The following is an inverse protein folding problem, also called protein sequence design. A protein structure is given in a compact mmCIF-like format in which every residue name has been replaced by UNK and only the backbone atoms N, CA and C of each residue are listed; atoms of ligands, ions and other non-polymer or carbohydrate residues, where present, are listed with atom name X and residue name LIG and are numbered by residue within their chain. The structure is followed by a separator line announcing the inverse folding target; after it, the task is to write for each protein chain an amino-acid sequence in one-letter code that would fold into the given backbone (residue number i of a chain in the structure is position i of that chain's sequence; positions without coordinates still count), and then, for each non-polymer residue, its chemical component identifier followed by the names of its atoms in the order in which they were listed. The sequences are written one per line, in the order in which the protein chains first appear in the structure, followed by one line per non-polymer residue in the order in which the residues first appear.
data_IF_942747757734
#
_entry.id   IF_942747757734
#
_cell.length_a   1.000
_cell.length_b   1.000
_cell.length_c   1.000
_cell.angle_alpha   90.00
_cell.angle_beta   90.00
_cell.angle_gamma   90.00
#
_symmetry.space_group_name_H-M   'P 1'
#
loop_
_entity.id
_entity.type
_entity.pdbx_description
1 polymer ?
#
# COMPACT_ATOMS: atom_id res chain seq x y z
N UNK A 1 -24.23 -23.14 13.15
CA UNK A 1 -24.28 -22.29 12.37
C UNK A 1 -23.49 -21.24 12.30
N UNK A 2 -22.72 -20.85 11.22
CA UNK A 2 -22.14 -20.00 11.30
C UNK A 2 -22.75 -18.63 11.25
N UNK A 3 -23.16 -17.38 11.75
CA UNK A 3 -24.11 -16.43 11.40
C UNK A 3 -23.10 -15.69 10.38
N UNK A 4 -24.45 -15.09 9.62
CA UNK A 4 -24.17 -14.94 7.76
C UNK A 4 -23.39 -14.16 8.68
N UNK A 5 -21.94 -13.16 7.89
CA UNK A 5 -21.28 -11.82 7.76
C UNK A 5 -22.46 -11.05 7.58
N UNK A 6 -22.12 -9.56 8.39
CA UNK A 6 -22.75 -8.51 7.88
C UNK A 6 -22.56 -8.04 6.34
N UNK A 7 -21.46 -8.43 6.03
CA UNK A 7 -21.43 -7.87 4.40
C UNK A 7 -21.60 -8.80 3.32
N UNK A 8 -22.94 -10.29 3.62
CA UNK A 8 -22.92 -11.21 3.25
C UNK A 8 -24.08 -10.49 1.81
N UNK A 9 -23.80 -11.14 0.51
CA UNK A 9 -24.32 -10.61 -0.62
C UNK A 9 -23.98 -9.01 -0.63
N UNK A 10 -23.43 -8.29 -0.30
CA UNK A 10 -23.54 -6.87 -0.22
C UNK A 10 -22.17 -6.70 -1.55
N UNK A 11 -22.55 -5.73 -2.92
CA UNK A 11 -21.95 -4.91 -3.19
C UNK A 11 -20.78 -4.08 -2.75
N UNK A 12 -19.73 -4.13 -3.08
CA UNK A 12 -18.62 -3.07 -2.51
C UNK A 12 -17.61 -2.32 -3.89
N UNK A 13 -17.58 -1.53 -4.47
CA UNK A 13 -17.11 -0.90 -5.43
C UNK A 13 -16.06 -0.75 -4.86
N UNK A 14 -15.18 -1.00 -6.03
CA UNK A 14 -13.47 -0.96 -6.33
C UNK A 14 -13.05 -0.28 -6.87
N UNK A 15 -13.03 1.18 -7.49
CA UNK A 15 -12.54 1.81 -8.43
C UNK A 15 -10.64 1.66 -8.34
N UNK A 16 -10.13 0.92 -9.66
CA UNK A 16 -8.87 0.54 -9.64
C UNK A 16 -8.68 0.24 -11.10
N UNK A 17 -7.44 0.86 -11.57
CA UNK A 17 -6.91 0.44 -12.60
C UNK A 17 -5.94 -0.38 -12.58
N UNK A 18 -6.43 -1.22 -13.48
CA UNK A 18 -5.52 -3.07 -13.54
C UNK A 18 -4.60 -3.40 -12.39
N UNK A 19 -5.45 -4.80 -12.25
CA UNK A 19 -4.95 -6.32 -11.86
C UNK A 19 -5.23 -6.64 -10.28
N UNK A 20 -5.64 -5.30 -9.42
CA UNK A 20 -5.70 -5.06 -8.10
C UNK A 20 -6.62 -5.94 -7.29
N UNK A 21 -7.80 -5.93 -7.98
CA UNK A 21 -8.64 -7.06 -7.82
C UNK A 21 -8.50 -8.25 -7.92
N UNK A 22 -7.53 -9.00 -8.22
CA UNK A 22 -6.46 -10.18 -8.23
C UNK A 22 -6.23 -10.54 -7.03
N UNK A 23 -5.66 -9.53 -6.03
CA UNK A 23 -4.74 -9.63 -5.24
C UNK A 23 -6.10 -9.64 -3.54
N UNK A 24 -7.26 -8.32 -3.86
CA UNK A 24 -8.05 -8.39 -3.19
C UNK A 24 -9.24 -9.28 -3.06
N UNK A 25 -10.09 -9.42 -4.08
CA UNK A 25 -11.06 -9.82 -3.91
C UNK A 25 -11.27 -11.45 -3.48
N UNK A 26 -9.89 -12.17 -3.78
CA UNK A 26 -9.93 -13.78 -3.11
C UNK A 26 -9.74 -13.41 -1.52
N UNK A 27 -9.58 -12.86 -1.26
CA UNK A 27 -9.32 -12.66 0.47
C UNK A 27 -10.52 -12.16 0.77
N UNK A 28 -10.90 -10.74 0.45
CA UNK A 28 -12.16 -10.17 1.54
C UNK A 28 -13.80 -11.14 1.08
N UNK A 29 -13.95 -11.72 -0.37
CA UNK A 29 -15.30 -12.01 -1.10
C UNK A 29 -15.20 -13.26 0.33
N UNK A 30 -14.47 -14.32 0.32
CA UNK A 30 -14.94 -15.59 0.50
C UNK A 30 -14.68 -14.86 2.19
N UNK A 31 -14.65 -14.35 2.75
CA UNK A 31 -14.47 -13.86 4.18
C UNK A 31 -15.71 -13.53 4.90
N UNK A 32 -15.98 -12.49 4.10
CA UNK A 32 -16.98 -11.34 4.10
C UNK A 32 -18.39 -11.80 3.82
N UNK A 33 -18.38 -12.55 2.47
CA UNK A 33 -19.64 -12.92 2.08
C UNK A 33 -20.16 -11.80 1.33
N UNK A 34 -18.85 -11.03 0.72
CA UNK A 34 -19.36 -9.79 -0.18
C UNK A 34 -18.96 -10.00 -1.45
N UNK A 35 -19.36 -9.05 -2.18
CA UNK A 35 -18.70 -9.33 -4.18
C UNK A 35 -18.24 -7.83 -4.40
N UNK A 36 -16.71 -7.97 -4.27
CA UNK A 36 -16.26 -7.18 -5.31
C UNK A 36 -16.56 -6.60 -6.55
N UNK A 37 -16.91 -5.57 -6.80
CA UNK A 37 -17.38 -4.92 -8.50
C UNK A 37 -16.27 -4.04 -8.89
N UNK A 38 -15.70 -4.39 -9.52
CA UNK A 38 -14.84 -3.72 -10.28
C UNK A 38 -15.34 -2.76 -11.16
N UNK A 39 -15.32 -1.57 -11.05
CA UNK A 39 -15.72 -0.05 -11.19
C UNK A 39 -14.72 0.18 -12.36
N UNK A 40 -15.05 -0.29 -13.65
CA UNK A 40 -14.37 0.62 -14.99
C UNK A 40 -14.50 1.92 -15.62
N UNK A 41 -13.92 2.61 -16.51
CA UNK A 41 -13.99 3.67 -16.89
C UNK A 41 -13.88 4.79 -16.36
N UNK A 42 -13.46 4.93 -15.09
CA UNK A 42 -12.94 6.03 -14.93
C UNK A 42 -11.54 6.43 -14.58
N UNK A 43 -11.02 7.20 -15.42
CA UNK A 43 -9.48 7.40 -15.12
C UNK A 43 -8.65 7.74 -13.83
N UNK A 44 -8.22 6.84 -13.17
CA UNK A 44 -7.84 7.17 -11.59
C UNK A 44 -6.59 7.95 -11.74
N UNK A 45 -5.65 8.38 -13.04
CA UNK A 45 -4.76 8.82 -13.28
C UNK A 45 -5.09 10.42 -12.86
N UNK A 46 -6.51 10.92 -13.19
CA UNK A 46 -6.69 12.41 -12.82
C UNK A 46 -7.19 12.58 -10.99
N UNK A 47 -6.61 11.62 -10.53
CA UNK A 47 -6.52 11.32 -8.89
C UNK A 47 -4.74 11.48 -8.05
N UNK A 48 -4.32 11.73 -9.55
CA UNK A 48 -2.83 11.29 -9.47
C UNK A 48 -1.92 10.73 -9.80
N UNK A 49 -0.52 10.66 -10.73
CA UNK A 49 -0.42 9.29 -10.51
C UNK A 49 1.20 9.15 -10.34
N UNK A 50 1.36 7.82 -10.44
CA UNK A 50 2.91 6.87 -9.74
C UNK A 50 3.95 7.19 -10.60
N UNK A 51 3.49 7.98 -12.05
CA UNK A 51 4.71 8.58 -12.62
C UNK A 51 5.48 9.61 -12.78
N UNK A 52 4.26 10.92 -11.74
CA UNK A 52 5.43 11.79 -11.84
C UNK A 52 4.35 12.98 -12.26
N UNK A 53 3.38 12.60 -13.13
CA UNK A 53 2.68 13.26 -14.14
C UNK A 53 1.61 14.20 -13.74
N UNK A 54 0.98 13.66 -12.92
CA UNK A 54 0.21 14.14 -11.98
C UNK A 54 0.36 14.40 -10.82
N UNK A 55 0.09 15.64 -9.70
CA UNK A 55 0.85 15.78 -8.20
C UNK A 55 -0.54 14.95 -7.95
N UNK A 56 -0.46 14.50 -6.64
CA UNK A 56 -0.87 13.74 -6.07
C UNK A 56 -2.10 15.01 -4.71
N UNK A 57 -3.36 15.45 -4.90
CA UNK A 57 -3.66 16.30 -4.01
C UNK A 57 -3.74 14.96 -2.80
N UNK A 58 -3.26 16.26 -1.55
CA UNK A 58 -3.77 15.60 0.28
C UNK A 58 -2.48 14.54 0.30
N UNK A 59 -2.83 13.65 1.59
CA UNK A 59 -2.55 12.35 2.24
C UNK A 59 -3.04 10.89 1.25
N UNK A 60 -1.66 10.31 1.36
CA UNK A 60 -2.21 9.13 0.85
C UNK A 60 -3.44 8.79 1.24
N UNK A 61 -3.73 8.26 2.47
CA UNK A 61 -5.51 7.82 2.83
C UNK A 61 -6.75 8.93 2.58
N UNK A 62 -6.21 10.17 2.08
CA UNK A 62 -6.91 11.47 1.32
C UNK A 62 -7.62 10.60 -0.01
N UNK A 63 -6.19 10.24 -0.68
CA UNK A 63 -6.44 9.83 -2.01
C UNK A 63 -6.88 8.35 -2.41
N UNK A 64 -6.90 7.59 -1.17
CA UNK A 64 -7.56 6.30 -1.13
C UNK A 64 -9.10 6.45 -0.81
N UNK A 65 -9.58 7.51 0.19
CA UNK A 65 -11.27 7.96 0.72
C UNK A 65 -11.68 8.38 -0.68
N UNK A 66 -10.98 9.42 -1.61
CA UNK A 66 -11.64 9.73 -2.71
C UNK A 66 -12.02 8.99 -3.65
N UNK A 67 -10.79 8.03 -3.86
CA UNK A 67 -10.77 6.89 -4.83
C UNK A 67 -12.24 5.88 -4.39
N UNK A 68 -12.25 5.39 -3.16
CA UNK A 68 -13.53 4.54 -2.45
C UNK A 68 -14.85 5.04 -3.00
N UNK A 69 -14.69 6.89 -2.38
CA UNK A 69 -15.90 7.43 -2.55
C UNK A 69 -16.28 7.31 -4.02
N UNK A 70 -15.75 8.12 -4.88
CA UNK A 70 -15.59 8.34 -6.43
C UNK A 70 -16.20 6.43 -7.35
N UNK A 71 -15.95 5.32 -6.29
CA UNK A 71 -16.31 3.80 -7.02
C UNK A 71 -17.46 3.65 -6.66
N UNK A 72 -17.66 3.95 -5.48
CA UNK A 72 -19.39 4.22 -4.36
C UNK A 72 -20.38 4.99 -5.66
N UNK A 73 -20.06 6.11 -5.78
CA UNK A 73 -20.93 7.01 -6.44
C UNK A 73 -21.04 6.58 -7.95
N UNK A 74 -20.46 6.11 -8.39
CA UNK A 74 -19.91 5.31 -10.02
C UNK A 74 -20.77 4.31 -9.55
N UNK A 75 -20.60 3.36 -9.01
CA UNK A 75 -21.69 1.74 -8.70
C UNK A 75 -22.82 2.30 -8.22
N UNK A 76 -22.96 3.70 -8.03
CA UNK A 76 -24.59 3.37 -6.81
C UNK A 76 -24.51 2.40 -5.89
N UNK A 77 -23.45 2.19 -5.21
CA UNK A 77 -23.38 1.04 -3.63
C UNK A 77 -22.86 2.36 -2.48
N UNK A 78 -23.38 1.72 -1.40
CA UNK A 78 -22.94 2.20 0.22
C UNK A 78 -21.62 1.89 0.53
N UNK A 79 -20.96 0.61 -0.26
CA UNK A 79 -20.15 -0.09 0.32
C UNK A 79 -18.48 0.42 -0.57
N UNK A 80 -17.65 0.86 -0.43
CA UNK A 80 -16.51 1.28 -1.02
C UNK A 80 -15.21 0.63 -0.62
N UNK A 81 -13.83 0.64 -1.84
CA UNK A 81 -12.61 -0.18 -1.63
C UNK A 81 -11.83 0.72 -2.03
N UNK A 82 -10.73 1.05 -1.52
CA UNK A 82 -9.73 1.25 -2.79
C UNK A 82 -8.03 1.31 -1.85
N UNK A 83 -7.31 0.60 -2.78
CA UNK A 83 -6.28 0.95 -2.77
C UNK A 83 -4.94 1.66 -3.11
N UNK A 84 -4.39 2.32 -1.81
CA UNK A 84 -3.36 3.58 -2.78
C UNK A 84 -2.18 3.13 -2.02
N UNK A 85 -0.82 3.33 -2.75
CA UNK A 85 0.49 2.75 -2.48
C UNK A 85 1.29 4.28 -2.54
N UNK A 86 2.65 4.76 -1.60
CA UNK A 86 3.18 5.51 -1.54
C UNK A 86 4.55 4.72 -1.08
N UNK A 87 6.01 5.59 -1.97
CA UNK A 87 7.04 5.42 -1.67
C UNK A 87 7.81 6.84 -0.79
N UNK A 88 8.52 6.27 0.04
CA UNK A 88 9.35 7.13 1.12
C UNK A 88 10.38 6.48 1.28
N UNK A 89 10.80 7.61 1.96
CA UNK A 89 12.35 6.89 2.74
C UNK A 89 12.00 5.80 3.61
N UNK A 90 12.58 5.10 4.29
CA UNK A 90 12.48 4.46 5.82
C UNK A 90 12.73 4.76 6.61
N UNK A 91 11.46 4.67 7.73
CA UNK A 91 11.41 5.24 8.96
C UNK A 91 12.45 5.18 10.11
N UNK A 92 13.67 3.97 9.83
CA UNK A 92 14.39 3.68 10.85
C UNK A 92 16.03 4.82 10.58
N UNK A 93 16.46 4.55 9.02
CA UNK A 93 17.59 4.96 8.46
C UNK A 93 17.27 6.30 7.79
N UNK A 94 16.05 6.73 7.23
CA UNK A 94 16.06 7.64 6.17
C UNK A 94 16.65 7.40 4.86
N UNK A 95 17.27 6.10 4.74
CA UNK A 95 18.37 5.86 3.62
C UNK A 95 17.53 4.94 2.50
N UNK A 96 16.97 3.95 2.82
CA UNK A 96 16.08 3.01 2.12
C UNK A 96 14.70 3.64 1.63
N UNK A 97 14.95 2.66 0.12
CA UNK A 97 13.29 2.85 -0.48
C UNK A 97 12.23 2.00 0.51
N UNK A 98 11.41 2.65 0.62
CA UNK A 98 10.01 1.90 1.74
C UNK A 98 9.18 2.17 1.16
N UNK A 99 7.94 0.84 0.85
CA UNK A 99 6.66 1.29 -0.35
C UNK A 99 5.71 1.14 1.17
N UNK A 100 4.43 1.95 1.02
CA UNK A 100 3.54 1.88 2.18
C UNK A 100 2.45 1.56 1.03
N UNK A 101 1.78 0.78 1.28
CA UNK A 101 0.54 0.38 0.67
C UNK A 101 -0.91 0.66 1.66
N UNK A 102 -1.89 0.88 1.42
CA UNK A 102 -3.08 0.85 2.16
C UNK A 102 -4.09 0.27 1.40
N UNK A 103 -5.17 0.35 2.12
CA UNK A 103 -6.30 -0.35 1.44
C UNK A 103 -7.44 -0.07 2.09
N UNK A 104 -8.43 0.79 1.92
CA UNK A 104 -9.33 1.41 2.67
C UNK A 104 -10.91 0.72 2.60
N UNK A 105 -11.51 0.70 3.11
CA UNK A 105 -12.96 0.10 3.24
C UNK A 105 -13.84 1.20 3.77
N UNK A 106 -14.98 1.57 2.75
CA UNK A 106 -15.79 2.76 3.47
C UNK A 106 -17.23 2.37 3.56
N UNK A 107 -17.93 2.12 4.90
CA UNK A 107 -18.82 2.08 5.32
C UNK A 107 -20.21 2.96 5.19
N UNK A 108 -20.71 3.44 4.12
CA UNK A 108 -21.97 4.56 4.46
C UNK A 108 -23.31 3.83 5.71
N UNK A 109 -23.31 2.90 5.21
CA UNK A 109 -24.70 2.57 6.05
C UNK A 109 -23.92 2.37 7.76
N UNK A 110 -22.90 2.38 8.22
CA UNK A 110 -22.19 2.59 9.40
C UNK A 110 -21.69 3.53 9.70
N UNK A 111 -21.53 4.29 8.84
CA UNK A 111 -20.46 5.91 8.58
C UNK A 111 -19.36 5.43 9.13
N UNK A 112 -18.76 4.19 9.37
CA UNK A 112 -17.16 3.99 9.31
C UNK A 112 -16.54 3.89 7.88
N UNK A 113 -14.64 4.15 8.25
CA UNK A 113 -14.17 4.18 7.49
C UNK A 113 -12.87 3.34 8.29
N UNK A 114 -12.39 2.32 7.48
CA UNK A 114 -11.23 1.29 8.40
C UNK A 114 -10.37 0.83 7.72
N UNK A 115 -9.35 0.98 7.53
CA UNK A 115 -7.83 1.19 6.72
C UNK A 115 -6.78 0.09 6.94
N UNK A 116 -6.90 -1.02 6.50
CA UNK A 116 -5.80 -1.72 6.34
C UNK A 116 -4.21 -1.34 5.83
N UNK A 117 -3.11 -1.50 6.61
CA UNK A 117 -1.85 -1.11 5.97
C UNK A 117 -0.86 -2.17 6.18
N UNK A 118 -0.18 -2.15 4.93
CA UNK A 118 1.60 -2.76 4.91
C UNK A 118 2.45 -1.96 4.25
N UNK A 119 3.76 -2.20 5.09
CA UNK A 119 4.69 -1.52 4.32
C UNK A 119 6.15 -2.10 4.62
N UNK A 120 6.98 -1.54 3.68
CA UNK A 120 8.71 -2.64 3.72
C UNK A 120 9.30 -1.96 3.30
N UNK A 121 10.64 -2.65 3.12
CA UNK A 121 11.91 -2.08 2.08
C UNK A 121 11.56 -2.79 1.03
N UNK A 122 11.65 -1.61 0.01
CA UNK A 122 11.49 -1.65 -1.57
C UNK A 122 12.95 -1.75 -2.05
N UNK A 123 12.90 -1.70 -3.62
CA UNK A 123 14.14 -1.62 -4.27
C UNK A 123 13.75 -0.55 -5.73
N UNK A 124 14.86 0.53 -5.61
CA UNK A 124 15.09 1.74 -6.82
C UNK A 124 16.35 1.20 -7.76
N UNK A 125 15.93 0.10 -8.33
CA UNK A 125 16.91 -0.28 -9.11
C UNK A 125 16.81 0.61 -10.65
N UNK A 126 17.59 1.07 -10.77
CA UNK A 126 17.51 1.70 -12.18
C UNK A 126 19.47 1.45 -13.01
N UNK A 127 19.25 1.92 -13.87
CA UNK A 127 20.75 1.81 -15.22
C UNK A 127 20.45 2.51 -16.26
N UNK A 128 21.68 3.66 -16.43
CA UNK A 128 22.14 4.49 -17.70
C UNK A 128 22.84 3.66 -18.60
N UNK A 129 22.70 2.57 -19.60
CA UNK A 129 23.47 2.99 -20.61
C UNK A 129 23.37 2.75 -22.18
N UNK A 130 24.13 2.30 -23.40
CA UNK A 130 23.66 2.66 -24.31
C UNK A 130 23.99 1.28 -25.16
N UNK A 131 24.27 0.11 -23.91
CA UNK A 131 24.94 -1.16 -24.51
C UNK A 131 23.64 -2.09 -24.68
N UNK A 132 22.77 -3.04 -24.92
CA UNK A 132 21.86 -3.81 -24.75
C UNK A 132 22.05 -5.37 -23.71
N UNK A 133 23.41 -5.26 -23.74
CA UNK A 133 23.72 -6.45 -22.72
C UNK A 133 23.60 -5.79 -21.09
N UNK A 134 24.24 -4.51 -21.05
CA UNK A 134 23.91 -3.81 -19.53
C UNK A 134 22.76 -4.18 -19.10
N UNK A 135 21.36 -3.84 -19.91
CA UNK A 135 20.47 -3.50 -19.81
C UNK A 135 19.84 -5.05 -19.67
N UNK A 136 20.02 -6.06 -20.19
CA UNK A 136 19.93 -7.33 -20.35
C UNK A 136 20.68 -7.86 -18.75
N UNK A 137 21.24 -7.81 -18.70
CA UNK A 137 21.57 -8.05 -17.33
C UNK A 137 21.11 -7.62 -16.32
N UNK A 138 20.81 -6.14 -16.20
CA UNK A 138 20.07 -5.41 -15.08
C UNK A 138 18.91 -6.09 -15.10
N UNK A 139 18.20 -5.74 -16.42
CA UNK A 139 16.62 -6.56 -16.27
C UNK A 139 16.29 -8.05 -15.89
N UNK A 140 17.30 -9.31 -15.72
CA UNK A 140 17.36 -10.44 -14.97
C UNK A 140 17.41 -10.06 -13.57
N UNK A 141 18.55 -9.31 -13.18
CA UNK A 141 18.65 -8.84 -11.80
C UNK A 141 17.58 -7.70 -10.85
N UNK A 142 17.13 -7.76 -12.18
CA UNK A 142 15.44 -6.74 -11.42
C UNK A 142 14.26 -7.87 -11.58
N UNK A 143 14.56 -8.89 -11.90
CA UNK A 143 13.43 -10.03 -12.28
C UNK A 143 11.98 -10.04 -12.83
N UNK A 144 13.13 -9.35 -14.23
CA UNK A 144 11.96 -9.13 -15.36
C UNK A 144 12.28 -10.75 -15.91
N UNK A 145 11.04 -10.90 -16.69
CA UNK A 145 9.65 -10.66 -17.30
C UNK A 145 8.58 -10.49 -15.67
N UNK A 146 8.74 -10.94 -14.89
CA UNK A 146 7.78 -10.54 -13.92
C UNK A 146 7.25 -9.28 -13.12
N UNK A 147 8.89 -8.34 -13.11
CA UNK A 147 9.01 -7.48 -13.03
C UNK A 147 8.72 -6.61 -13.99
N UNK A 148 7.76 -5.78 -14.47
CA UNK A 148 8.25 -4.91 -15.57
C UNK A 148 9.04 -4.05 -14.97
N UNK A 149 9.72 -3.02 -16.64
CA UNK A 149 10.76 -1.83 -16.75
C UNK A 149 9.58 -0.86 -17.61
N UNK A 150 10.25 0.16 -17.08
CA UNK A 150 10.39 1.49 -18.29
C UNK A 150 11.01 2.25 -18.35
N UNK A 151 11.27 2.60 -19.73
CA UNK A 151 12.94 3.09 -20.64
C UNK A 151 12.35 4.62 -20.75
N UNK A 152 13.81 5.08 -20.73
CA UNK A 152 13.57 6.67 -21.03
C UNK A 152 14.36 6.98 -22.37
N UNK A 153 14.68 7.62 -22.92
CA UNK A 153 16.13 8.58 -23.67
C UNK A 153 17.24 9.02 -22.66
N UNK A 154 18.03 9.01 -22.86
CA UNK A 154 19.09 10.22 -21.88
C UNK A 154 19.45 10.14 -20.92
N UNK A 155 18.25 10.40 -19.68
CA UNK A 155 18.03 10.12 -18.47
C UNK A 155 16.84 9.99 -17.93
N UNK A 156 16.96 10.00 -16.50
CA UNK A 156 15.82 9.58 -15.39
C UNK A 156 14.76 10.68 -15.69
N UNK A 157 15.01 12.08 -16.32
CA UNK A 157 13.97 13.36 -16.32
C UNK A 157 13.96 13.38 -17.54
N UNK A 158 14.35 12.25 -18.37
CA UNK A 158 13.36 12.75 -20.08
C UNK A 158 12.04 12.84 -20.03
N UNK A 159 11.15 13.53 -20.51
CA UNK A 159 9.75 13.45 -20.45
C UNK A 159 9.33 12.16 -21.42
N UNK A 160 9.79 11.80 -22.34
CA UNK A 160 9.75 10.53 -23.45
C UNK A 160 9.80 9.36 -22.75
N UNK A 161 9.07 8.74 -22.15
CA UNK A 161 8.65 7.27 -21.25
C UNK A 161 8.20 6.11 -21.86
N UNK A 162 8.70 4.78 -22.29
CA UNK A 162 8.33 3.93 -23.18
C UNK A 162 7.92 2.98 -21.53
N UNK A 163 6.57 2.51 -21.56
CA UNK A 163 5.85 1.95 -20.78
C UNK A 163 5.48 0.46 -21.23
N UNK A 164 4.52 -0.23 -20.41
CA UNK A 164 4.06 -1.78 -20.42
C UNK A 164 5.01 -2.13 -21.54
N UNK A 165 6.08 -2.72 -20.87
CA UNK A 165 7.27 -3.99 -21.68
C UNK A 165 7.03 -4.98 -21.03
N UNK A 166 6.73 -6.23 -21.45
CA UNK A 166 6.42 -7.31 -20.97
C UNK A 166 6.90 -8.44 -20.69
N UNK A 167 7.65 -8.60 -21.83
CA UNK A 167 8.31 -9.79 -22.60
C UNK A 167 9.85 -8.93 -23.05
N UNK A 168 10.74 -9.92 -23.46
CA UNK A 168 12.21 -9.56 -24.00
C UNK A 168 12.47 -8.63 -24.75
N UNK A 169 11.22 -9.52 -26.20
CA UNK A 169 10.96 -8.63 -27.46
C UNK A 169 10.63 -7.46 -27.00
N UNK A 170 9.71 -7.35 -26.51
CA UNK A 170 9.47 -5.64 -26.04
C UNK A 170 10.26 -4.98 -25.46
N UNK A 171 11.49 -5.35 -24.67
CA UNK A 171 12.25 -4.84 -23.81
C UNK A 171 13.30 -4.23 -24.73
N UNK A 172 13.89 -5.25 -25.71
CA UNK A 172 14.80 -5.41 -26.99
C UNK A 172 14.53 -3.57 -28.09
N UNK A 173 13.37 -4.11 -28.62
CA UNK A 173 12.48 -2.85 -29.13
C UNK A 173 12.34 -1.83 -28.49
N UNK A 174 11.78 -1.87 -27.29
CA UNK A 174 11.67 -0.64 -26.45
C UNK A 174 13.19 0.18 -26.43
N UNK A 175 14.11 -0.57 -26.11
CA UNK A 175 15.77 -0.11 -26.16
C UNK A 175 16.41 0.22 -27.24
N UNK A 176 16.24 -0.12 -28.40
CA UNK A 176 16.61 0.28 -29.63
C UNK A 176 15.37 1.70 -29.98
N UNK A 177 14.38 2.04 -29.60
CA UNK A 177 13.62 2.86 -30.04
C UNK A 177 13.97 3.74 -29.53
N UNK A 178 14.48 3.84 -27.96
CA UNK A 178 14.86 5.05 -27.11
C UNK A 178 16.48 5.26 -27.34
N UNK A 179 17.46 4.49 -27.46
CA UNK A 179 18.86 5.06 -28.18
C UNK A 179 18.40 5.22 -28.90
N UNK A 180 17.23 5.31 -30.82
CA UNK A 180 17.63 5.99 -31.53
C UNK A 180 17.01 7.75 -30.98
N UNK A 181 16.35 7.95 -30.31
CA UNK A 181 16.08 9.01 -29.75
C UNK A 181 16.59 10.13 -28.90
N UNK A 182 17.74 8.92 -28.67
CA UNK A 182 19.14 9.70 -27.41
C UNK A 182 19.60 10.76 -28.09
N UNK A 183 20.01 11.69 -27.59
CA UNK A 183 21.36 12.24 -28.12
C UNK A 183 22.63 12.21 -27.83
N UNK A 184 22.52 11.49 -26.39
CA UNK A 184 23.62 10.97 -25.57
C UNK A 184 24.16 9.52 -25.92
N UNK A 185 23.59 8.99 -26.66
CA UNK A 185 23.46 8.05 -27.09
C UNK A 185 23.52 6.64 -25.77
N UNK A 186 22.58 7.29 -24.63
CA UNK A 186 22.10 6.35 -23.50
C UNK A 186 20.62 6.12 -23.17
N UNK A 187 20.19 4.61 -22.81
CA UNK A 187 19.14 4.96 -22.46
C UNK A 187 18.58 4.00 -20.70
N UNK A 188 17.74 5.29 -20.35
CA UNK A 188 17.76 5.11 -19.20
C UNK A 188 16.67 3.88 -18.42
N UNK A 189 16.65 3.25 -17.56
CA UNK A 189 15.96 1.97 -17.56
C UNK A 189 15.76 2.04 -15.54
N UNK A 190 14.41 1.75 -15.22
CA UNK A 190 13.92 1.55 -14.16
C UNK A 190 12.77 0.76 -14.04
N UNK A 191 12.74 0.13 -12.82
CA UNK A 191 11.54 -0.51 -12.51
C UNK A 191 10.38 0.06 -12.59
N UNK A 192 9.28 -0.49 -13.37
CA UNK A 192 7.72 0.38 -13.28
C UNK A 192 7.42 0.07 -11.83
N UNK A 193 7.10 1.29 -11.48
CA UNK A 193 6.06 1.18 -10.34
C UNK A 193 4.98 0.92 -9.96
N UNK A 194 3.96 0.88 -11.22
CA UNK A 194 2.79 0.92 -11.40
C UNK A 194 2.30 -1.00 -10.91
N UNK A 195 1.17 -0.91 -9.72
CA UNK A 195 1.01 -2.30 -9.14
C UNK A 195 1.13 -3.29 -9.76
N UNK A 196 0.25 -3.23 -10.80
CA UNK A 196 0.10 -4.63 -11.99
C UNK A 196 1.33 -4.81 -12.51
N UNK A 197 2.10 -4.15 -12.31
CA UNK A 197 3.65 -4.03 -13.34
C UNK A 197 5.34 -4.94 -12.45
N UNK A 198 4.45 -4.62 -10.97
CA UNK A 198 5.21 -4.93 -9.40
C UNK A 198 5.20 -5.71 -8.68
N UNK A 199 5.16 -7.23 -8.86
CA UNK A 199 5.02 -8.65 -7.88
C UNK A 199 5.11 -7.97 -6.66
N UNK A 200 6.26 -6.97 -6.22
CA UNK A 200 6.44 -6.97 -4.56
C UNK A 200 5.16 -5.79 -4.51
N UNK A 201 4.97 -4.79 -4.81
CA UNK A 201 3.77 -4.21 -5.12
C UNK A 201 2.14 -4.74 -4.59
N UNK A 202 1.92 -5.61 -5.13
CA UNK A 202 0.89 -6.51 -5.12
C UNK A 202 0.98 -7.27 -4.55
N UNK A 203 2.10 -8.03 -4.12
CA UNK A 203 1.94 -8.77 -2.18
C UNK A 203 1.71 -7.89 -1.15
N UNK A 204 2.43 -6.32 -1.53
CA UNK A 204 2.11 -5.51 -0.16
C UNK A 204 0.74 -5.29 -0.21
N UNK A 205 0.08 -4.92 -1.23
CA UNK A 205 -1.36 -4.82 -1.09
C UNK A 205 -2.06 -5.68 -0.89
N UNK A 206 -1.80 -7.40 -0.61
CA UNK A 206 -2.26 -8.56 -0.59
C UNK A 206 -2.08 -8.43 0.83
N UNK A 207 -1.03 -7.82 2.06
CA UNK A 207 -0.63 -7.79 3.05
C UNK A 207 -1.54 -6.70 3.56
N UNK A 208 -1.71 -5.55 2.46
CA UNK A 208 -2.48 -4.65 3.32
C UNK A 208 -4.16 -4.93 3.44
N UNK A 209 -4.51 -5.67 2.43
CA UNK A 209 -6.11 -6.42 2.21
C UNK A 209 -6.56 -7.31 3.54
N UNK A 210 -5.38 -8.14 4.02
CA UNK A 210 -4.96 -8.85 4.70
C UNK A 210 -5.06 -8.09 6.18
N UNK A 211 -4.29 -7.39 6.66
CA UNK A 211 -4.56 -6.34 7.79
C UNK A 211 -5.74 -5.89 7.93
N UNK A 212 -6.41 -4.80 6.79
CA UNK A 212 -8.02 -4.76 6.82
C UNK A 212 -8.69 -5.82 6.90
N UNK A 213 -8.60 -6.83 6.63
CA UNK A 213 -9.37 -8.01 6.85
C UNK A 213 -9.40 -8.61 8.45
N UNK A 214 -8.53 -8.33 8.93
CA UNK A 214 -8.51 -8.33 10.47
C UNK A 214 -9.01 -7.29 10.94
N UNK A 215 -8.94 -6.35 10.76
CA UNK A 215 -9.29 -5.30 11.40
C UNK A 215 -11.10 -4.98 11.17
N UNK A 216 -11.34 -5.69 10.20
CA UNK A 216 -13.14 -5.65 9.80
C UNK A 216 -13.71 -6.83 10.67
N UNK A 217 -13.06 -7.65 10.93
CA UNK A 217 -13.55 -8.75 12.26
C UNK A 217 -13.10 -8.53 13.28
N UNK A 218 -12.69 -7.37 13.61
CA UNK A 218 -12.15 -7.11 15.21
C UNK A 218 -13.88 -6.14 15.55
N UNK A 219 -14.60 -6.45 16.17
CA UNK A 219 -15.88 -6.19 16.24
C UNK A 219 -15.63 -5.99 17.85
N UNK A 220 -16.73 -4.73 17.54
CA UNK A 220 -16.49 -3.48 19.49
C UNK A 220 -17.58 -4.69 20.02
N UNK A 221 -17.09 -4.75 21.30
CA UNK A 221 -17.82 -5.81 22.15
C UNK A 221 -19.28 -5.13 23.06
N UNK A 222 -19.49 -3.64 22.59
CA UNK A 222 -20.53 -2.87 23.03
C UNK A 222 -21.49 -2.78 21.88
N UNK A 223 -20.87 -2.83 20.79
CA UNK A 223 -21.76 -2.59 19.24
C UNK A 223 -22.24 -3.37 17.98
N UNK A 224 -20.95 -4.68 18.40
CA UNK A 224 -20.46 -5.23 17.38
C UNK A 224 -20.54 -5.01 15.91
N UNK A 225 -19.89 -2.60 15.98
CA UNK A 225 -19.52 -2.34 14.87
C UNK A 225 -17.76 -3.19 14.79
N UNK A 226 -17.81 -3.04 13.06
CA UNK A 226 -16.08 -3.65 12.72
C UNK A 226 -15.28 -2.76 12.41
N UNK A 227 -13.62 -2.98 13.11
CA UNK A 227 -12.83 -2.04 12.85
C UNK A 227 -12.65 -1.36 14.33
N UNK A 228 -13.15 -2.29 15.39
CA UNK A 228 -12.58 -1.91 17.22
C UNK A 228 -11.00 -2.23 16.72
N UNK A 229 -10.56 -1.54 16.67
CA UNK A 229 -9.01 -1.65 17.10
C UNK A 229 -7.98 -0.55 17.28
N UNK A 230 -6.45 -1.23 17.49
CA UNK A 230 -5.52 0.00 18.25
C UNK A 230 -5.73 1.25 17.50
N UNK A 231 -6.28 2.53 18.63
CA UNK A 231 -6.76 3.88 18.21
C UNK A 231 -5.00 4.38 18.95
N UNK A 232 -4.32 4.05 19.48
CA UNK A 232 -3.59 4.72 20.60
C UNK A 232 -2.82 3.46 21.71
N UNK A 233 -1.40 3.85 21.52
CA UNK A 233 -0.55 3.35 22.25
C UNK A 233 0.14 3.75 23.29
N UNK A 234 0.02 3.79 24.77
CA UNK A 234 0.29 4.88 25.56
C UNK A 234 1.66 4.39 25.94
N UNK A 235 2.53 4.93 25.83
CA UNK A 235 4.31 5.46 26.02
C UNK A 235 4.68 4.85 27.90
N UNK A 236 5.78 5.03 28.58
CA UNK A 236 6.04 5.02 29.21
C UNK A 236 6.30 3.20 30.07
N UNK A 237 6.48 2.42 28.93
CA UNK A 237 7.16 1.21 29.23
C UNK A 237 8.40 1.53 30.64
N UNK A 238 8.80 1.07 31.71
CA UNK A 238 9.98 1.40 32.90
C UNK A 238 11.11 0.55 32.30
N UNK A 239 12.18 1.47 31.91
CA UNK A 239 13.23 0.67 31.58
C UNK A 239 13.73 0.05 32.61
N UNK A 240 14.43 -1.31 31.92
CA UNK A 240 15.07 -2.17 33.17
C UNK A 240 16.08 -1.87 34.47
N UNK A 241 16.65 -0.83 33.97
CA UNK A 241 18.11 -0.19 34.67
C UNK A 241 17.71 0.94 35.32
N UNK A 242 17.13 2.06 35.01
CA UNK A 242 16.67 3.27 36.03
C UNK A 242 15.32 3.05 36.30
N UNK A 243 14.20 2.09 36.11
CA UNK A 243 12.98 2.58 35.99
C UNK A 243 12.24 3.62 35.51
N UNK A 244 13.00 4.32 34.79
CA UNK A 244 12.46 5.43 34.02
C UNK A 244 11.56 5.29 33.18
N UNK A 245 10.29 6.47 33.08
CA UNK A 245 9.41 5.97 31.65
C UNK A 245 10.30 6.22 30.48
N UNK A 246 10.18 5.18 29.43
CA UNK A 246 10.71 5.16 28.38
C UNK A 246 9.47 5.56 27.08
N UNK A 247 9.76 5.58 25.65
CA UNK A 247 8.71 5.91 24.43
C UNK A 247 8.00 5.10 24.37
N UNK A 248 8.47 3.36 24.63
CA UNK A 248 8.36 2.78 24.48
C UNK A 248 6.78 2.51 25.10
N UNK A 249 5.77 1.61 24.36
CA UNK A 249 4.03 1.40 24.93
C UNK A 249 4.51 0.53 26.30
N UNK A 250 3.09 0.27 27.46
CA UNK A 250 2.74 -0.51 28.18
C UNK A 250 1.69 -1.14 27.77
N UNK A 251 0.67 -0.06 27.20
CA UNK A 251 -0.67 -0.18 26.87
C UNK A 251 -1.21 -0.33 25.41
N UNK A 252 -2.24 -0.69 24.94
CA UNK A 252 -2.91 -0.54 23.42
C UNK A 252 -4.22 0.15 24.07
N UNK A 253 -4.69 1.19 23.56
CA UNK A 253 -6.10 1.81 23.55
C UNK A 253 -6.89 1.39 22.26
N UNK A 254 -7.69 0.53 22.62
CA UNK A 254 -8.28 -0.23 21.32
C UNK A 254 -9.72 0.72 21.27
N UNK A 255 -10.10 0.92 20.13
CA UNK A 255 -11.54 2.06 20.35
C UNK A 255 -12.45 1.62 19.21
N UNK A 256 -14.14 1.51 19.31
CA UNK A 256 -15.28 1.61 18.48
C UNK A 256 -14.82 2.43 17.43
N UNK A 257 -14.83 2.83 15.99
CA UNK A 257 -15.70 3.92 15.22
C UNK A 257 -16.66 4.46 15.24
N UNK A 258 -17.56 3.64 15.99
CA UNK A 258 -18.72 4.47 16.13
C UNK A 258 -19.43 4.93 17.23
N UNK A 259 -19.32 3.88 18.75
CA UNK A 259 -19.50 4.25 19.82
C UNK A 259 -18.40 4.59 20.93
N UNK A 260 -18.69 5.30 22.27
CA UNK A 260 -17.73 5.52 22.92
C UNK A 260 -17.16 4.37 23.29
N UNK A 261 -16.88 3.40 23.44
CA UNK A 261 -16.43 2.33 23.62
C UNK A 261 -15.32 2.05 23.75
N UNK A 262 -14.38 1.67 24.65
CA UNK A 262 -12.71 1.61 24.53
C UNK A 262 -12.12 0.80 25.77
N UNK A 263 -11.36 -0.10 25.28
CA UNK A 263 -10.23 -0.97 26.38
C UNK A 263 -8.88 -0.50 26.22
N UNK A 264 -8.45 -0.75 27.18
CA UNK A 264 -6.90 -0.61 27.48
C UNK A 264 -6.36 -1.87 27.77
N UNK A 265 -5.72 -2.21 26.50
CA UNK A 265 -4.83 -3.96 26.68
C UNK A 265 -3.70 -3.84 27.05
N UNK A 266 -3.23 -4.24 28.71
CA UNK A 266 -1.55 -4.24 28.88
C UNK A 266 -0.68 -5.09 27.56
N UNK A 267 0.05 -4.50 27.28
CA UNK A 267 0.88 -5.43 26.15
C UNK A 267 1.59 -6.25 27.61
N UNK A 268 1.18 -7.86 27.17
CA UNK A 268 1.45 -8.51 28.06
C UNK A 268 2.91 -8.76 27.85
N UNK A 269 3.67 -9.14 26.65
CA UNK A 269 4.83 -9.27 26.28
C UNK A 269 6.55 -9.04 26.90
N UNK A 270 6.65 -7.42 27.33
CA UNK A 270 7.20 -6.98 27.65
C UNK A 270 6.96 -6.14 28.73
N UNK A 271 6.75 -6.30 30.38
CA UNK A 271 6.99 -5.52 31.70
C UNK A 271 7.71 -4.41 31.70
N UNK A 272 9.07 -4.72 30.98
CA UNK A 272 10.15 -3.34 31.25
C UNK A 272 11.28 -3.23 29.69
N UNK A 273 11.17 -2.05 29.62
CA UNK A 273 12.14 -1.79 28.41
C UNK A 273 13.62 -1.63 28.52
N UNK A 274 14.31 -2.27 27.24
CA UNK A 274 15.57 -2.36 27.19
C UNK A 274 16.67 -1.28 27.26
N UNK A 275 17.21 -0.98 28.29
CA UNK A 275 18.06 0.48 28.69
C UNK A 275 17.99 0.74 27.16
N UNK A 276 18.70 0.60 25.60
CA UNK A 276 19.14 0.70 24.78
C UNK A 276 18.28 1.15 24.07
N UNK A 277 16.79 1.69 24.74
CA UNK A 277 15.64 2.29 24.44
C UNK A 277 15.48 3.22 25.21
N UNK A 278 15.84 3.48 26.19
CA UNK A 278 15.87 4.65 27.39
C UNK A 278 16.39 5.63 27.11
N UNK A 279 16.04 7.06 26.99
CA UNK A 279 16.98 8.10 26.80
C UNK A 279 17.63 8.81 27.97
N UNK A 280 17.17 8.32 29.15
CA UNK A 280 18.13 8.50 30.32
C UNK A 280 19.66 7.09 30.13
N UNK A 281 19.23 6.04 29.89
CA UNK A 281 20.37 5.29 29.74
C UNK A 281 21.00 5.45 28.98
N UNK A 282 20.27 5.38 27.43
CA UNK A 282 21.13 5.64 25.99
C UNK A 282 20.61 7.25 25.60
N UNK A 283 21.22 8.16 25.98
CA UNK A 283 20.60 9.42 25.32
C UNK A 283 20.89 9.63 23.76
#
# INVERSE_FOLDING_TARGET
MAGLSRYDGCRVALLTQHGKEKVIAPMLEPALGCRIELVTGFDTDQLGTFTRETPRPGTQLQAARQKARKGMELASTKLGIASEGSFAADPFSGMLPWSVELVTWIDDALGIEVTGIAQGADRKGHILSGHWQDIATFAEREGFPEQHLVLRPDSQDDPRIHKSITDWASLQQGFEHCLAQSASGQVFVERDLRAFANPTRMQRIQEATADLLRRLHSLCPACDTPGFWISERLPGLPCAACRWPTSLAHSEVWACLRCDHRDIIPLAERSLADPAHCAYCNP
#
